data_IF_849736171387
#
_entry.id   IF_849736171387
#
_cell.length_a   1.000
_cell.length_b   1.000
_cell.length_c   1.000
_cell.angle_alpha   90.00
_cell.angle_beta   90.00
_cell.angle_gamma   90.00
#
_symmetry.space_group_name_H-M   'P 1'
#
loop_
_entity.id
_entity.type
_entity.pdbx_description
1 polymer ?
#
# COMPACT_ATOMS: atom_id res chain seq x y z
N UNK A 1 0.91 12.68 -33.55
CA UNK A 1 0.84 13.69 -32.55
C UNK A 1 -0.23 13.71 -30.96
N UNK A 2 -1.62 13.70 -31.52
CA UNK A 2 -2.91 12.77 -30.33
C UNK A 2 -2.01 11.59 -29.55
N UNK A 3 -1.92 10.58 -30.27
CA UNK A 3 -1.47 9.33 -29.55
C UNK A 3 -0.25 9.67 -28.37
N UNK A 4 0.67 10.71 -28.85
CA UNK A 4 2.15 11.37 -28.31
C UNK A 4 1.38 11.79 -26.72
N UNK A 5 0.60 13.19 -27.26
CA UNK A 5 -0.21 13.94 -26.07
C UNK A 5 -0.63 12.89 -25.29
N UNK A 6 -1.71 11.85 -25.44
CA UNK A 6 -2.51 10.94 -24.65
C UNK A 6 -1.36 10.15 -23.77
N UNK A 7 -0.33 9.57 -24.49
CA UNK A 7 0.82 8.76 -23.85
C UNK A 7 1.48 9.55 -23.05
N UNK A 8 1.95 10.92 -23.23
CA UNK A 8 2.39 11.86 -21.97
C UNK A 8 1.70 11.92 -20.86
N UNK A 9 0.20 12.13 -21.64
CA UNK A 9 -0.78 12.34 -20.00
C UNK A 9 -1.25 11.57 -19.39
N UNK A 10 -0.80 10.10 -19.75
CA UNK A 10 -0.65 9.15 -18.77
C UNK A 10 0.23 8.67 -18.17
N UNK A 11 1.70 8.94 -18.42
CA UNK A 11 2.43 8.85 -17.79
C UNK A 11 2.85 10.04 -16.69
N UNK A 12 2.32 11.11 -17.00
CA UNK A 12 2.55 12.38 -15.93
C UNK A 12 1.22 11.95 -14.78
N UNK A 13 0.46 11.44 -15.55
CA UNK A 13 -0.78 11.10 -14.35
C UNK A 13 -0.24 10.00 -13.55
N UNK A 14 0.11 9.20 -14.11
CA UNK A 14 1.04 8.01 -13.20
C UNK A 14 1.80 8.28 -12.37
N UNK A 15 2.82 8.63 -12.85
CA UNK A 15 4.01 9.82 -11.90
C UNK A 15 3.26 10.41 -10.73
N UNK A 16 2.43 11.31 -11.00
CA UNK A 16 1.78 11.90 -9.89
C UNK A 16 0.83 11.08 -8.65
N UNK A 17 0.16 10.08 -9.47
CA UNK A 17 -0.24 8.66 -8.26
C UNK A 17 0.68 8.07 -8.06
N UNK A 18 1.99 8.46 -7.78
CA UNK A 18 2.99 7.16 -7.73
C UNK A 18 2.83 6.04 -7.70
N UNK A 19 2.69 5.62 -9.00
CA UNK A 19 2.60 4.45 -10.04
C UNK A 19 4.05 4.38 -10.07
N UNK A 20 5.12 4.84 -10.01
CA UNK A 20 6.51 4.48 -9.93
C UNK A 20 7.24 4.46 -8.91
N UNK A 21 6.37 4.49 -7.90
CA UNK A 21 7.24 4.90 -6.43
C UNK A 21 7.05 3.53 -5.85
N UNK A 22 8.44 2.85 -5.95
CA UNK A 22 8.19 1.54 -5.12
C UNK A 22 7.77 1.23 -3.88
N UNK A 23 7.11 0.11 -3.84
CA UNK A 23 6.47 -0.04 -2.38
C UNK A 23 6.50 -1.63 -1.93
N UNK A 24 7.78 -1.60 -1.07
CA UNK A 24 7.83 -2.65 -0.48
C UNK A 24 7.02 -3.00 0.76
N UNK A 25 6.14 -4.67 -0.16
CA UNK A 25 5.39 -5.75 1.40
C UNK A 25 6.23 -5.44 2.39
N UNK A 26 5.65 -5.74 3.56
CA UNK A 26 5.65 -6.08 4.86
C UNK A 26 4.90 -6.90 5.86
N UNK A 27 5.59 -8.21 6.03
CA UNK A 27 4.91 -8.62 6.97
C UNK A 27 4.99 -8.69 8.10
N UNK A 28 4.30 -8.47 8.99
CA UNK A 28 4.00 -8.01 10.43
C UNK A 28 3.16 -8.97 11.04
N UNK A 29 3.41 -9.62 12.42
CA UNK A 29 2.74 -10.24 13.40
C UNK A 29 2.15 -9.59 14.45
N UNK A 30 1.14 -9.71 15.01
CA UNK A 30 0.55 -9.00 15.89
C UNK A 30 -0.19 -9.68 16.81
N UNK A 31 -0.39 -10.10 18.08
CA UNK A 31 -1.13 -11.04 19.21
C UNK A 31 -2.59 -10.91 19.14
N UNK A 32 -2.97 -10.01 18.09
CA UNK A 32 -4.47 -9.27 18.02
C UNK A 32 -4.97 -8.89 17.15
N UNK A 33 -5.99 -8.95 16.10
CA UNK A 33 -5.65 -7.88 14.50
C UNK A 33 -7.42 -7.71 15.34
N UNK A 34 -8.11 -7.59 15.98
CA UNK A 34 -9.47 -7.17 16.24
C UNK A 34 -9.33 -6.21 17.33
N UNK A 35 -10.46 -4.36 16.12
CA UNK A 35 -10.60 -3.11 16.88
C UNK A 35 -10.07 -2.22 16.13
N UNK A 36 -8.64 -1.95 15.26
CA UNK A 36 -8.22 -0.89 14.71
C UNK A 36 -7.52 -1.60 13.33
N UNK A 37 -7.56 -3.21 12.99
CA UNK A 37 -6.46 -3.42 11.93
C UNK A 37 -7.84 -4.19 10.61
N UNK A 38 -8.34 -3.29 10.20
CA UNK A 38 -9.11 -3.41 9.07
C UNK A 38 -8.10 -3.44 7.67
N UNK A 39 -8.54 -4.05 6.59
CA UNK A 39 -8.15 -4.15 5.12
C UNK A 39 -7.83 -2.42 4.65
N UNK A 40 -7.08 -2.12 4.49
CA UNK A 40 -7.12 -0.75 3.78
C UNK A 40 -6.66 0.29 5.17
N UNK A 41 -6.93 -0.03 6.18
CA UNK A 41 -6.39 0.64 7.26
C UNK A 41 -5.44 1.28 7.11
N UNK A 42 -4.93 2.99 7.76
CA UNK A 42 -3.66 3.64 7.29
C UNK A 42 -2.77 2.99 8.29
N UNK A 43 -1.23 2.92 7.16
CA UNK A 43 -0.13 2.36 8.54
C UNK A 43 0.63 3.50 8.55
N UNK A 44 0.95 3.83 9.44
CA UNK A 44 1.61 5.09 9.83
C UNK A 44 3.00 4.74 10.76
N UNK A 45 4.13 5.62 10.33
CA UNK A 45 5.85 5.26 10.68
C UNK A 45 5.97 6.78 11.14
N UNK A 46 6.24 6.53 12.80
CA UNK A 46 6.66 8.08 13.57
C UNK A 46 5.31 8.85 13.05
N UNK A 47 4.02 8.51 13.15
CA UNK A 47 2.85 9.67 12.83
C UNK A 47 3.05 9.74 11.67
N UNK A 48 3.72 9.77 10.18
CA UNK A 48 3.48 9.31 9.43
C UNK A 48 3.14 8.59 8.43
N UNK A 49 1.80 8.92 7.68
CA UNK A 49 0.78 7.66 7.14
C UNK A 49 2.33 7.24 5.44
N UNK A 50 2.49 5.76 6.01
CA UNK A 50 3.64 5.33 5.17
C UNK A 50 2.80 4.00 3.80
N UNK A 51 1.32 3.56 4.27
CA UNK A 51 0.85 2.89 3.45
C UNK A 51 -0.51 2.28 4.28
N UNK A 52 -0.71 1.53 3.42
CA UNK A 52 -2.21 0.84 3.89
C UNK A 52 -2.54 -0.61 3.97
N UNK A 53 -2.72 -0.97 5.26
CA UNK A 53 -3.05 -2.57 5.32
C UNK A 53 -3.56 -3.53 4.07
N UNK A 54 -3.07 -4.18 3.49
CA UNK A 54 -2.89 -4.95 2.16
C UNK A 54 -3.87 -6.20 2.51
N UNK A 55 -2.89 -6.97 3.67
CA UNK A 55 -4.38 -8.38 3.53
C UNK A 55 -3.40 -8.73 5.47
N UNK A 56 -5.15 -9.20 5.94
CA UNK A 56 -4.72 -10.14 7.34
C UNK A 56 -5.18 -11.47 7.11
N UNK A 57 -4.29 -12.50 7.90
CA UNK A 57 -3.97 -13.81 7.36
C UNK A 57 -4.02 -14.65 9.22
N UNK A 58 -4.89 -15.42 9.28
CA UNK A 58 -4.18 -16.04 11.03
C UNK A 58 -2.82 -16.55 10.69
N UNK A 59 -2.09 -16.85 11.45
CA UNK A 59 -0.52 -17.08 11.86
C UNK A 59 -0.76 -18.73 12.09
N UNK A 60 -1.16 -19.43 11.45
CA UNK A 60 -1.47 -20.83 12.69
C UNK A 60 0.24 -20.90 13.33
N UNK A 61 0.42 -20.76 14.42
CA UNK A 61 1.80 -20.88 15.27
C UNK A 61 1.62 -22.86 15.00
N UNK A 62 2.62 -23.50 14.39
CA UNK A 62 2.25 -24.86 14.87
C UNK A 62 2.99 -25.28 16.28
N UNK A 63 2.71 -25.19 17.29
CA UNK A 63 3.55 -25.74 18.48
C UNK A 63 4.43 -26.48 18.43
#
# INVERSE_FOLDING_TARGET
MFIVCTLILALVYGQFRGAFTDKTQLTMIAARAGLVMDPGSKVTYNGVEIGRVGSIAETVRDG
#
